data_IF_100061041148
#
_entry.id   IF_100061041148
#
_cell.length_a   1.000
_cell.length_b   1.000
_cell.length_c   1.000
_cell.angle_alpha   90.00
_cell.angle_beta   90.00
_cell.angle_gamma   90.00
#
_symmetry.space_group_name_H-M   'P 1'
#
loop_
_entity.id
_entity.type
_entity.pdbx_description
1 polymer ?
#
# COMPACT_ATOMS: atom_id res chain seq x y z
N UNK A 1 3.11 -7.25 18.25
CA UNK A 1 1.95 -8.32 17.74
C UNK A 1 2.28 -9.57 17.01
N UNK A 2 2.33 -11.05 17.54
CA UNK A 2 2.86 -12.00 16.39
C UNK A 2 1.60 -12.44 15.35
N UNK A 3 1.98 -12.79 14.47
CA UNK A 3 0.79 -13.59 13.28
C UNK A 3 -0.19 -14.18 13.93
N UNK A 4 -0.28 -15.15 14.78
CA UNK A 4 -0.40 -15.83 14.90
C UNK A 4 -1.86 -15.07 16.15
N UNK A 5 -1.40 -14.30 16.87
CA UNK A 5 -2.28 -13.10 18.01
C UNK A 5 -3.54 -12.16 17.04
N UNK A 6 -2.81 -11.98 15.76
CA UNK A 6 -3.23 -11.17 14.84
C UNK A 6 -4.33 -11.96 14.12
N UNK A 7 -3.98 -13.29 13.46
CA UNK A 7 -5.06 -14.41 13.11
C UNK A 7 -6.55 -14.45 13.76
N UNK A 8 -6.11 -14.41 14.96
CA UNK A 8 -6.67 -14.85 16.38
C UNK A 8 -7.88 -13.51 16.54
N UNK A 9 -7.66 -12.23 16.44
CA UNK A 9 -7.82 -10.79 16.49
C UNK A 9 -9.00 -11.22 15.41
N UNK A 10 -8.05 -11.44 14.63
CA UNK A 10 -9.15 -11.70 12.68
C UNK A 10 -10.18 -12.64 12.98
N UNK A 11 -9.93 -13.74 13.64
CA UNK A 11 -11.00 -14.93 13.99
C UNK A 11 -12.14 -14.24 14.59
N UNK A 12 -11.84 -13.44 15.70
CA UNK A 12 -12.71 -12.90 16.99
C UNK A 12 -13.67 -12.34 17.05
N UNK A 13 -12.88 -11.21 15.91
CA UNK A 13 -14.02 -9.70 15.38
C UNK A 13 -14.50 -10.28 14.57
N UNK A 14 -16.41 -9.32 15.24
CA UNK A 14 -17.58 -9.60 14.65
C UNK A 14 -17.41 -9.25 13.22
N UNK A 15 -18.28 -9.97 12.73
CA UNK A 15 -18.21 -9.88 11.09
C UNK A 15 -18.33 -8.18 10.53
N UNK A 16 -19.28 -7.27 11.22
CA UNK A 16 -18.85 -6.31 10.78
C UNK A 16 -18.31 -5.56 11.02
N UNK A 17 -16.95 -5.62 11.75
CA UNK A 17 -16.08 -5.36 12.95
C UNK A 17 -14.54 -5.81 12.17
N UNK A 18 -14.71 -7.04 11.76
CA UNK A 18 -13.53 -8.12 11.31
C UNK A 18 -12.95 -7.63 10.05
N UNK A 19 -13.80 -6.52 9.25
CA UNK A 19 -13.35 -6.14 8.42
C UNK A 19 -13.25 -4.61 7.98
N UNK A 20 -13.69 -3.89 9.18
CA UNK A 20 -14.00 -2.27 8.88
C UNK A 20 -12.60 -1.57 9.90
N UNK A 21 -11.78 -2.23 10.68
CA UNK A 21 -10.95 -2.25 11.42
C UNK A 21 -9.30 -2.71 11.42
N UNK A 22 -8.78 -2.08 10.88
CA UNK A 22 -7.10 -2.21 10.66
C UNK A 22 -6.72 -3.57 10.94
N UNK A 23 -6.90 -4.34 11.82
CA UNK A 23 -6.76 -6.01 12.10
C UNK A 23 -6.08 -6.67 10.72
N UNK A 24 -7.21 -6.39 9.05
CA UNK A 24 -6.57 -7.09 7.62
C UNK A 24 -5.26 -6.77 7.71
N UNK A 25 -5.24 -5.20 7.23
CA UNK A 25 -3.69 -4.99 7.34
C UNK A 25 -2.84 -4.87 7.84
N UNK A 26 -2.63 -5.14 9.50
CA UNK A 26 -2.10 -5.48 10.11
C UNK A 26 -1.55 -7.35 10.19
N UNK A 27 -2.59 -8.34 10.10
CA UNK A 27 -2.10 -8.96 9.34
C UNK A 27 -1.82 -9.70 8.73
N UNK A 28 -1.68 -8.72 7.45
CA UNK A 28 -1.14 -8.74 6.20
C UNK A 28 0.54 -8.69 6.15
N UNK A 29 0.54 -7.18 6.88
CA UNK A 29 1.84 -7.10 7.12
C UNK A 29 2.73 -7.65 8.26
N UNK A 30 2.10 -8.51 9.33
CA UNK A 30 2.50 -9.90 10.11
C UNK A 30 3.00 -10.36 9.62
N UNK A 31 2.03 -11.30 8.62
CA UNK A 31 2.49 -12.39 7.73
C UNK A 31 3.97 -12.05 6.89
N UNK A 32 4.08 -10.68 6.37
CA UNK A 32 5.07 -10.60 5.55
C UNK A 32 6.31 -10.64 6.35
N UNK A 33 6.30 -9.88 6.89
CA UNK A 33 7.20 -9.76 8.26
C UNK A 33 7.74 -10.96 9.11
N UNK A 34 6.54 -12.00 8.95
CA UNK A 34 7.15 -13.14 9.27
C UNK A 34 8.25 -14.49 8.43
N UNK A 35 7.61 -13.74 7.00
CA UNK A 35 8.31 -14.70 6.12
C UNK A 35 7.19 -15.63 5.73
N UNK A 36 6.27 -15.49 5.96
CA UNK A 36 4.98 -16.61 5.65
C UNK A 36 4.33 -15.86 4.43
N UNK A 37 5.14 -15.57 3.43
CA UNK A 37 4.70 -15.16 1.79
C UNK A 37 3.64 -15.91 1.34
N UNK A 38 2.87 -17.11 1.49
CA UNK A 38 1.56 -17.44 1.14
C UNK A 38 0.65 -16.90 1.73
N UNK A 39 1.22 -16.63 3.03
CA UNK A 39 -0.17 -16.32 4.12
C UNK A 39 -0.38 -14.91 3.62
N UNK A 40 1.18 -13.99 3.62
CA UNK A 40 0.71 -12.56 3.15
C UNK A 40 0.47 -12.42 1.70
N UNK A 41 0.42 -13.01 1.01
CA UNK A 41 -0.18 -12.82 -0.63
C UNK A 41 -1.65 -12.89 -0.76
N UNK A 42 -2.09 -13.58 0.36
CA UNK A 42 -3.63 -14.57 0.28
C UNK A 42 -4.67 -13.14 1.11
N UNK A 43 -3.66 -12.48 2.14
CA UNK A 43 -4.16 -11.33 2.91
C UNK A 43 -4.26 -10.41 2.57
N UNK A 44 -3.08 -10.05 1.17
CA UNK A 44 -2.75 -9.02 0.61
C UNK A 44 -4.20 -9.06 -1.01
N UNK A 45 -4.22 -10.18 -1.59
CA UNK A 45 -4.85 -10.60 -2.29
C UNK A 45 -6.42 -9.80 -1.95
N UNK A 46 -6.76 -10.70 -0.79
CA UNK A 46 -8.21 -10.15 -0.08
C UNK A 46 -8.16 -8.48 0.39
N UNK A 47 -7.71 -7.67 0.55
CA UNK A 47 -7.22 -6.25 1.04
C UNK A 47 -7.36 -5.72 -0.16
N UNK A 48 -7.06 -5.92 -1.41
CA UNK A 48 -7.76 -6.02 -2.96
C UNK A 48 -8.79 -5.89 -3.24
N UNK A 49 -8.82 -6.84 -3.21
CA UNK A 49 -10.62 -7.95 -3.53
C UNK A 49 -11.60 -6.97 -2.95
N UNK A 50 -11.52 -6.87 -1.28
CA UNK A 50 -12.67 -6.22 -0.41
C UNK A 50 -12.71 -4.78 -0.39
N UNK A 51 -11.59 -4.20 -1.01
CA UNK A 51 -11.43 -2.51 -1.63
C UNK A 51 -12.36 -2.35 -2.82
N UNK A 52 -12.18 -3.39 -3.25
CA UNK A 52 -13.11 -3.21 -5.13
C UNK A 52 -14.27 -3.44 -4.56
N UNK A 53 -14.49 -4.83 -4.06
CA UNK A 53 -16.10 -4.83 -3.89
C UNK A 53 -17.23 -3.67 -2.90
N UNK A 54 -16.20 -3.52 -1.93
CA UNK A 54 -17.58 -2.07 -1.43
C UNK A 54 -17.54 -1.21 -2.65
N UNK A 55 -17.04 -0.91 -3.80
CA UNK A 55 -17.80 -0.68 -4.28
C UNK A 55 -19.35 -0.59 -5.40
N UNK A 56 -19.93 -1.88 -5.27
CA UNK A 56 -21.33 -2.30 -5.11
C UNK A 56 -21.73 -2.20 -4.42
N UNK A 57 -21.56 -2.29 -3.27
CA UNK A 57 -22.76 -2.07 -1.90
C UNK A 57 -22.56 -0.59 -1.31
N UNK A 58 -23.55 0.51 -2.24
CA UNK A 58 -24.27 1.59 -2.23
C UNK A 58 -23.68 2.69 -1.54
N UNK A 59 -23.86 3.61 -2.30
CA UNK A 59 -24.13 5.11 -2.14
C UNK A 59 -23.63 5.68 -0.51
N UNK A 60 -22.45 5.11 0.14
CA UNK A 60 -22.45 6.14 1.11
C UNK A 60 -21.09 6.66 1.11
N UNK A 61 -21.26 7.96 0.98
CA UNK A 61 -20.31 9.53 0.67
C UNK A 61 -18.77 9.23 1.79
N UNK A 62 -18.81 7.83 2.34
CA UNK A 62 -17.63 8.22 3.19
C UNK A 62 -16.49 7.04 3.14
N UNK A 63 -16.66 6.11 2.11
CA UNK A 63 -15.87 5.09 2.11
C UNK A 63 -14.32 5.34 1.91
N UNK A 64 -13.59 5.86 2.92
CA UNK A 64 -12.48 6.50 3.34
C UNK A 64 -11.50 5.11 3.57
N UNK A 65 -11.77 3.92 3.74
CA UNK A 65 -10.90 2.92 4.04
C UNK A 65 -10.82 2.04 2.96
N UNK A 66 -11.57 1.71 1.67
CA UNK A 66 -11.24 1.46 0.67
C UNK A 66 -10.31 1.51 0.31
N UNK A 67 -9.25 3.28 -0.33
CA UNK A 67 -8.39 3.48 -0.90
C UNK A 67 -7.20 2.65 0.25
N UNK A 68 -7.05 2.85 1.34
CA UNK A 68 -6.42 2.49 2.52
C UNK A 68 -6.11 0.86 2.04
N UNK A 69 -7.17 -0.34 1.80
CA UNK A 69 -7.10 -1.32 1.75
C UNK A 69 -6.25 -2.00 0.07
N UNK A 70 -6.82 -1.13 -0.74
CA UNK A 70 -6.05 -0.95 -1.79
C UNK A 70 -4.40 -0.99 -1.84
N UNK A 71 -4.64 0.03 -1.98
CA UNK A 71 -2.96 0.89 -1.39
C UNK A 71 -2.25 -0.23 -0.88
N UNK A 72 -2.21 -0.47 0.37
CA UNK A 72 -1.47 -1.30 1.17
C UNK A 72 -1.47 -2.53 0.70
N UNK A 73 -2.69 -3.54 -0.12
CA UNK A 73 -2.45 -4.45 -0.31
C UNK A 73 -1.41 -4.38 -1.73
N UNK A 74 -2.04 -3.37 -2.72
CA UNK A 74 -0.61 -3.30 -3.95
C UNK A 74 0.72 -3.09 -3.18
N UNK A 75 1.01 -2.66 -2.37
CA UNK A 75 2.18 -2.68 -1.58
C UNK A 75 2.90 -3.44 -1.23
N UNK A 76 2.14 -4.56 -0.66
CA UNK A 76 2.60 -5.87 -0.33
C UNK A 76 3.00 -7.05 -1.25
N UNK A 77 1.97 -7.06 -2.18
CA UNK A 77 2.12 -7.40 -3.40
C UNK A 77 3.31 -7.53 -4.53
N UNK A 78 3.62 -6.27 -4.34
CA UNK A 78 4.52 -5.78 -4.94
C UNK A 78 5.88 -6.18 -4.14
N UNK A 79 5.81 -6.06 -2.81
CA UNK A 79 7.21 -6.29 -2.07
C UNK A 79 7.23 -7.70 -2.58
N UNK A 80 6.33 -8.85 -2.26
CA UNK A 80 6.31 -10.00 -2.67
C UNK A 80 6.74 -10.65 -3.88
N UNK A 81 6.44 -9.98 -4.97
CA UNK A 81 7.08 -9.94 -6.29
C UNK A 81 8.81 -9.62 -6.32
N UNK A 82 8.96 -8.50 -5.91
CA UNK A 82 10.48 -8.04 -5.29
C UNK A 82 11.63 -9.30 -4.83
N UNK A 83 10.64 -9.89 -3.95
CA UNK A 83 11.21 -11.00 -3.31
C UNK A 83 11.12 -12.64 -4.32
N UNK A 84 10.28 -12.22 -4.88
CA UNK A 84 10.74 -13.39 -5.95
C UNK A 84 11.40 -12.99 -7.46
N UNK A 85 12.23 -11.65 -7.09
CA UNK A 85 12.87 -11.39 -8.05
C UNK A 85 12.20 -10.90 -9.64
N UNK A 86 10.54 -10.81 -9.38
CA UNK A 86 9.80 -9.84 -10.26
C UNK A 86 9.41 -8.45 -10.54
N UNK A 87 10.66 -8.14 -10.79
CA UNK A 87 10.37 -6.48 -10.30
C UNK A 87 9.82 -5.69 -11.53
N UNK A 88 8.89 -6.26 -12.87
CA UNK A 88 7.56 -5.93 -13.64
C UNK A 88 6.71 -5.62 -13.16
N UNK A 89 6.29 -6.90 -12.13
CA UNK A 89 5.52 -6.91 -11.71
C UNK A 89 5.33 -6.20 -9.94
N UNK A 90 6.38 -6.14 -9.43
CA UNK A 90 6.55 -4.92 -8.63
C UNK A 90 6.11 -3.50 -8.90
N UNK A 91 6.63 -3.06 -9.85
CA UNK A 91 6.60 -1.59 -10.74
C UNK A 91 4.69 -1.94 -10.80
N UNK A 92 4.09 -2.48 -11.17
CA UNK A 92 2.79 -2.62 -11.89
C UNK A 92 1.85 -2.61 -10.05
N UNK A 93 2.39 -3.27 -9.39
CA UNK A 93 1.38 -3.28 -7.90
C UNK A 93 2.11 -1.85 -7.79
N UNK A 94 2.92 -1.30 -7.64
CA UNK A 94 3.30 0.02 -7.06
C UNK A 94 2.35 1.19 -7.79
N UNK A 95 1.92 1.09 -8.86
CA UNK A 95 1.34 2.08 -9.90
C UNK A 95 -0.46 1.47 -9.58
N UNK A 96 -0.70 0.47 -9.56
CA UNK A 96 -2.28 0.09 -8.67
C UNK A 96 -2.08 0.40 -7.61
N UNK A 97 -1.16 0.69 -6.46
CA UNK A 97 -1.46 1.09 -5.18
C UNK A 97 -2.12 2.66 -4.83
N UNK A 98 -2.02 3.54 -6.24
CA UNK A 98 -2.29 4.82 -6.88
C UNK A 98 -3.25 5.12 -7.40
N UNK A 99 -3.27 3.84 -8.54
CA UNK A 99 -4.13 4.62 -9.56
C UNK A 99 -4.85 2.86 -10.20
N UNK A 100 -5.73 2.51 -9.11
CA UNK A 100 -6.46 1.06 -9.78
C UNK A 100 -7.09 0.81 -10.47
N UNK A 101 -7.78 0.49 -11.70
CA UNK A 101 -8.72 0.15 -12.53
C UNK A 101 -9.92 0.11 -12.15
N UNK A 102 -10.92 0.86 -12.39
CA UNK A 102 -12.33 1.08 -12.28
C UNK A 102 -12.71 1.66 -10.92
N UNK A 103 -11.67 2.36 -10.37
CA UNK A 103 -11.26 2.97 -8.77
C UNK A 103 -11.56 4.67 -9.91
N UNK A 104 -12.48 5.32 -9.05
CA UNK A 104 -12.42 6.79 -9.10
C UNK A 104 -11.42 6.82 -7.90
N UNK A 105 -10.39 7.86 -8.08
CA UNK A 105 -9.32 8.34 -7.44
C UNK A 105 -9.28 7.98 -5.93
N UNK A 106 -8.44 7.39 -5.25
CA UNK A 106 -8.38 6.66 -4.13
C UNK A 106 -8.48 7.85 -3.16
N UNK A 107 -9.51 8.23 -2.39
CA UNK A 107 -9.77 8.94 -1.51
C UNK A 107 -8.77 8.89 -0.09
N UNK A 108 -7.78 8.19 -0.57
CA UNK A 108 -7.05 8.74 1.29
C UNK A 108 -5.40 8.10 0.41
N UNK A 109 -4.87 8.90 0.43
CA UNK A 109 -3.07 9.21 0.85
C UNK A 109 -3.55 9.16 2.56
N UNK A 110 -2.98 8.60 3.88
CA UNK A 110 -3.36 9.18 4.83
C UNK A 110 -2.62 10.49 4.94
N UNK A 111 -3.17 11.52 5.63
CA UNK A 111 -2.40 12.89 6.21
C UNK A 111 -0.80 12.61 6.48
N UNK A 112 -0.59 11.60 6.79
CA UNK A 112 1.00 11.23 6.41
C UNK A 112 1.51 11.13 5.56
N UNK A 113 0.95 10.68 4.22
CA UNK A 113 1.60 10.41 3.24
C UNK A 113 1.57 9.29 2.39
N UNK A 114 1.80 9.17 1.22
CA UNK A 114 1.75 7.63 1.02
C UNK A 114 3.13 6.63 1.42
N UNK A 115 2.78 5.64 1.88
CA UNK A 115 4.06 4.56 2.38
C UNK A 115 4.64 4.10 1.39
N UNK A 116 6.28 4.32 1.59
CA UNK A 116 7.16 4.44 0.44
C UNK A 116 7.78 3.31 0.85
N UNK A 117 7.70 2.20 1.47
CA UNK A 117 8.36 0.78 1.31
C UNK A 117 8.82 0.38 0.50
N UNK A 118 7.73 -0.21 -0.54
CA UNK A 118 8.20 -0.24 -2.07
C UNK A 118 9.30 0.50 -3.09
N UNK A 119 8.30 1.98 -3.25
CA UNK A 119 9.31 3.07 -3.66
C UNK A 119 10.68 2.59 -3.15
N UNK A 120 11.15 2.47 -1.68
CA UNK A 120 12.45 2.36 -1.20
C UNK A 120 12.82 1.05 -1.64
N UNK A 121 12.42 0.19 -1.96
CA UNK A 121 12.94 -0.91 -2.33
C UNK A 121 13.59 -1.40 -3.58
N UNK A 122 11.93 -0.19 -4.62
CA UNK A 122 12.70 0.00 -6.28
C UNK A 122 13.73 0.37 -6.43
N UNK A 123 13.81 1.35 -5.17
CA UNK A 123 14.87 2.47 -5.51
C UNK A 123 16.74 1.87 -4.97
N UNK A 124 16.50 0.88 -4.64
CA UNK A 124 17.56 0.43 -3.44
C UNK A 124 18.24 -0.78 -5.31
N UNK A 125 17.34 -1.38 -5.68
CA UNK A 125 17.91 -2.15 -7.21
C UNK A 125 17.99 -1.20 -8.29
N UNK A 126 17.81 -0.07 -8.17
CA UNK A 126 18.04 0.85 -9.28
C UNK A 126 16.59 1.17 -10.23
N UNK A 127 15.29 1.43 -9.52
CA UNK A 127 14.01 1.56 -10.34
C UNK A 127 13.71 2.54 -9.63
N UNK A 128 13.81 3.66 -10.69
CA UNK A 128 13.78 5.19 -10.20
C UNK A 128 12.24 5.99 -10.89
N UNK A 129 12.27 5.56 -12.58
CA UNK A 129 11.60 6.41 -13.38
C UNK A 129 10.15 5.85 -12.61
N UNK A 130 9.69 4.62 -12.33
CA UNK A 130 8.39 4.08 -11.84
C UNK A 130 8.16 4.53 -10.56
N UNK A 131 9.28 5.11 -9.44
CA UNK A 131 9.10 5.52 -8.36
C UNK A 131 8.77 6.99 -8.58
N UNK A 132 9.46 7.85 -9.36
CA UNK A 132 8.90 9.84 -9.36
C UNK A 132 7.73 9.04 -10.40
N UNK A 133 7.41 8.50 -11.38
CA UNK A 133 6.08 8.59 -12.05
C UNK A 133 4.72 8.11 -10.44
N UNK A 134 5.15 7.30 -9.52
CA UNK A 134 3.88 7.32 -8.46
C UNK A 134 4.02 8.30 -7.51
N UNK A 135 5.30 8.87 -7.32
CA UNK A 135 5.72 9.94 -6.37
C UNK A 135 4.42 11.31 -7.02
N UNK A 136 4.56 11.36 -8.54
CA UNK A 136 3.90 12.54 -9.14
C UNK A 136 2.57 12.05 -9.26
N UNK A 137 2.15 11.32 -9.31
CA UNK A 137 0.82 10.82 -8.91
C UNK A 137 0.05 10.71 -7.24
N UNK A 138 0.77 10.89 -7.02
CA UNK A 138 0.10 10.75 -5.64
C UNK A 138 0.43 12.64 -4.71
N UNK A 139 0.88 13.10 -5.73
CA UNK A 139 1.12 15.17 -5.54
C UNK A 139 -0.48 15.34 -5.79
N UNK A 140 -0.57 14.65 -6.90
CA UNK A 140 -2.28 14.87 -7.36
C UNK A 140 -3.56 14.53 -6.33
N UNK A 141 -3.57 14.15 -5.16
CA UNK A 141 -4.07 13.17 -4.16
C UNK A 141 -3.96 13.82 -2.84
N UNK A 142 -2.24 14.07 -2.43
CA UNK A 142 -2.25 14.88 -0.85
C UNK A 142 -1.47 15.86 -1.31
N UNK A 143 -2.89 16.98 -1.62
CA UNK A 143 -2.33 18.38 -1.55
C UNK A 143 -1.39 19.19 -0.41
N UNK A 144 -1.20 18.28 0.62
CA UNK A 144 -0.58 18.91 1.86
C UNK A 144 0.81 18.64 1.79
N UNK A 145 0.91 17.56 1.09
CA UNK A 145 2.03 16.78 0.96
C UNK A 145 3.25 17.27 -0.35
N UNK A 146 2.71 17.90 -1.56
CA UNK A 146 3.51 18.29 -2.00
C UNK A 146 4.53 18.63 -2.84
N UNK A 147 4.95 19.29 -1.51
CA UNK A 147 6.64 19.94 -1.29
C UNK A 147 7.21 18.76 -0.57
N UNK A 148 6.75 17.63 -0.05
CA UNK A 148 7.75 16.73 0.78
C UNK A 148 7.87 15.91 -0.41
N UNK A 149 6.85 15.27 -1.14
CA UNK A 149 6.90 14.57 -2.71
C UNK A 149 7.60 15.02 -3.40
N UNK A 150 7.87 16.50 -3.68
CA UNK A 150 8.53 17.20 -4.68
C UNK A 150 10.20 16.92 -4.34
N UNK A 151 10.51 17.17 -3.01
CA UNK A 151 11.82 16.90 -2.73
C UNK A 151 12.17 15.70 -2.56
N UNK A 152 11.40 14.46 -2.09
CA UNK A 152 11.87 13.10 -2.58
C UNK A 152 12.08 12.88 -3.93
N UNK A 153 11.13 13.43 -4.63
CA UNK A 153 11.42 13.17 -6.83
C UNK A 153 12.82 14.12 -6.80
N UNK A 154 13.58 14.95 -6.16
CA UNK A 154 14.35 15.62 -6.48
C UNK A 154 15.66 14.64 -6.14
N UNK A 155 15.18 14.23 -4.64
CA UNK A 155 16.23 13.33 -4.21
C UNK A 155 16.80 12.29 -4.98
N UNK A 156 15.79 11.74 -5.84
CA UNK A 156 15.74 10.54 -6.56
C UNK A 156 16.53 10.63 -8.52
N UNK A 157 15.85 12.27 -8.77
CA UNK A 157 17.00 12.58 -9.76
C UNK A 157 18.36 12.41 -9.44
N UNK A 158 18.72 13.18 -8.58
CA UNK A 158 20.13 13.57 -7.91
C UNK A 158 20.57 12.31 -7.40
N UNK A 159 19.76 11.01 -8.24
CA UNK A 159 20.39 9.74 -7.38
C UNK A 159 20.81 9.68 -5.77
N UNK A 160 19.99 10.21 -5.05
CA UNK A 160 19.99 10.49 -3.46
C UNK A 160 18.91 9.66 -2.87
N UNK A 161 19.30 8.65 -1.61
CA UNK A 161 18.08 7.81 -1.27
C UNK A 161 17.03 8.78 -0.63
N UNK A 162 15.79 9.22 -0.72
CA UNK A 162 14.73 10.25 0.07
C UNK A 162 15.07 9.86 1.12
N UNK A 163 14.71 11.03 2.46
CA UNK A 163 14.62 10.14 3.75
C UNK A 163 12.90 9.92 4.29
N UNK A 164 12.35 8.64 3.97
CA UNK A 164 11.02 8.65 3.89
C UNK A 164 10.40 8.46 5.57
N UNK A 165 10.93 8.11 6.45
CA UNK A 165 11.21 8.36 7.87
C UNK A 165 9.83 7.73 7.93
N UNK A 166 9.08 8.05 8.89
CA UNK A 166 7.21 7.55 8.98
C UNK A 166 7.29 6.77 8.23
N UNK A 167 7.01 7.50 6.86
CA UNK A 167 6.30 6.63 5.71
C UNK A 167 7.04 5.35 5.00
N UNK A 168 7.91 4.30 6.09
CA UNK A 168 8.28 3.05 5.78
C UNK A 168 7.74 2.43 6.69
N UNK A 169 6.65 2.47 7.60
CA UNK A 169 5.83 1.35 8.55
C UNK A 169 4.57 1.54 8.89
N UNK A 170 3.88 1.97 7.88
CA UNK A 170 2.77 2.10 7.85
C UNK A 170 1.25 1.92 6.94
#
# INVERSE_FOLDING_TARGET
>A
MSLSEFEKALELAPENSKWSTIALPSVAKAAFDAGENQKAQFYAEELVSRGCQQFEFRANKNNVMRGYFIHQGNLLLGRLALGRGDIEEAKRHLMLAITPPDCNPLILIPPSGPNASLAKALLQIGERDCVIQYFQQCAQLWLTGRDVLARWISDIQNKKMPNFGGNLFY
#
